data_IF_890564334280
#
_entry.id   IF_890564334280
#
_cell.length_a   1.000
_cell.length_b   1.000
_cell.length_c   1.000
_cell.angle_alpha   90.00
_cell.angle_beta   90.00
_cell.angle_gamma   90.00
#
_symmetry.space_group_name_H-M   'P 1'
#
loop_
_entity.id
_entity.type
_entity.pdbx_description
1 polymer ?
#
# COMPACT_ATOMS: atom_id res chain seq x y z
N UNK A 1 -0.21 7.83 71.65
CA UNK A 1 -0.32 6.72 72.57
C UNK A 1 -1.83 5.98 71.67
N UNK A 2 -1.82 5.20 70.53
CA UNK A 2 -2.44 4.47 69.96
C UNK A 2 -1.73 3.46 68.29
N UNK A 3 -1.15 2.66 69.37
CA UNK A 3 -0.53 1.37 68.11
C UNK A 3 -1.61 0.56 67.46
N UNK A 4 -2.13 0.67 66.38
CA UNK A 4 -2.68 -0.39 64.95
C UNK A 4 -2.35 -1.02 64.40
N UNK A 5 -1.29 -2.17 64.64
CA UNK A 5 -0.97 -3.12 63.92
C UNK A 5 -1.91 -3.99 62.95
N UNK A 6 -2.03 -3.74 61.73
CA UNK A 6 -3.04 -4.88 60.91
C UNK A 6 -1.84 -5.77 60.13
N UNK A 7 -2.00 -7.14 60.74
CA UNK A 7 -1.20 -8.06 60.04
C UNK A 7 -1.66 -8.38 58.55
N UNK A 8 -1.03 -8.77 57.67
CA UNK A 8 -1.01 -8.89 56.47
C UNK A 8 -1.38 -10.84 56.50
N UNK A 9 -2.64 -11.21 56.13
CA UNK A 9 -2.63 -12.85 56.40
C UNK A 9 -2.60 -13.06 54.56
N UNK A 10 -1.23 -13.47 54.68
CA UNK A 10 -0.87 -13.91 53.18
C UNK A 10 -1.30 -15.35 53.21
N UNK A 11 -2.60 -15.86 52.22
CA UNK A 11 -2.93 -16.91 51.99
C UNK A 11 -1.89 -18.45 51.58
N UNK A 12 -2.26 -19.52 52.39
CA UNK A 12 -1.55 -20.75 52.03
C UNK A 12 -1.61 -21.52 51.28
N UNK A 13 -1.60 -20.83 49.73
CA UNK A 13 -1.71 -21.22 48.23
C UNK A 13 -1.02 -21.16 47.25
N UNK A 14 0.51 -20.94 47.60
CA UNK A 14 1.16 -21.01 47.02
C UNK A 14 2.12 -21.91 46.94
N UNK A 15 2.65 -23.33 48.25
CA UNK A 15 3.25 -24.40 48.57
C UNK A 15 3.30 -25.12 47.33
N UNK A 16 2.53 -25.73 46.36
CA UNK A 16 1.95 -26.75 46.04
C UNK A 16 2.19 -26.57 44.42
N UNK A 17 2.55 -25.47 44.26
CA UNK A 17 3.42 -25.16 42.70
C UNK A 17 4.12 -25.78 42.29
N UNK A 18 5.46 -25.52 43.93
CA UNK A 18 6.65 -25.58 43.16
C UNK A 18 7.32 -27.45 43.41
N UNK A 19 6.55 -28.24 43.94
CA UNK A 19 6.76 -29.63 44.27
C UNK A 19 6.62 -30.86 43.03
N UNK A 20 6.28 -29.76 41.91
CA UNK A 20 5.86 -30.87 40.29
C UNK A 20 7.45 -30.14 39.03
N UNK A 21 8.25 -30.13 39.74
CA UNK A 21 9.26 -29.30 39.03
C UNK A 21 10.50 -30.15 39.00
N UNK A 22 10.68 -31.03 40.38
CA UNK A 22 11.99 -31.68 40.95
C UNK A 22 11.83 -33.13 39.67
N UNK A 23 12.06 -33.46 38.69
CA UNK A 23 12.46 -34.70 38.09
C UNK A 23 12.12 -34.27 36.66
N UNK A 24 13.67 -33.71 36.38
CA UNK A 24 13.70 -33.87 34.55
C UNK A 24 15.36 -33.66 34.81
N UNK A 25 16.09 -35.78 34.99
CA UNK A 25 17.04 -35.84 34.64
C UNK A 25 17.73 -36.22 33.24
N UNK A 26 18.75 -35.80 32.36
CA UNK A 26 18.73 -35.91 31.16
C UNK A 26 19.58 -37.11 30.89
N UNK A 27 18.73 -38.29 30.62
CA UNK A 27 19.46 -39.34 30.23
C UNK A 27 20.21 -39.05 28.82
N UNK A 28 21.14 -39.73 28.20
CA UNK A 28 21.69 -39.52 26.68
C UNK A 28 20.95 -40.44 26.26
N UNK A 29 20.13 -40.92 25.30
CA UNK A 29 19.52 -41.88 24.49
C UNK A 29 20.53 -42.06 23.11
N UNK A 30 20.95 -43.21 23.31
CA UNK A 30 22.16 -43.62 22.45
C UNK A 30 20.76 -45.03 21.97
N UNK A 31 20.43 -44.78 20.45
CA UNK A 31 19.46 -45.88 20.15
C UNK A 31 20.13 -46.10 18.98
N UNK A 32 21.37 -47.16 19.43
CA UNK A 32 21.38 -47.88 18.14
C UNK A 32 20.05 -48.34 17.01
N UNK A 33 20.12 -48.67 15.76
CA UNK A 33 19.51 -48.94 14.83
C UNK A 33 19.35 -50.50 14.89
N UNK A 34 17.58 -50.87 15.16
CA UNK A 34 17.41 -52.57 14.88
C UNK A 34 16.38 -52.60 13.52
N UNK A 35 16.91 -52.99 12.37
CA UNK A 35 16.67 -53.34 11.46
C UNK A 35 15.14 -54.54 11.56
N UNK A 36 13.79 -53.85 11.00
CA UNK A 36 12.68 -54.91 10.95
C UNK A 36 12.67 -54.46 9.06
N UNK A 37 12.93 -55.61 8.44
CA UNK A 37 12.28 -55.74 7.13
C UNK A 37 10.84 -56.51 7.14
N UNK A 38 10.00 -54.93 7.23
CA UNK A 38 8.45 -55.50 6.41
C UNK A 38 9.07 -55.76 4.46
N UNK A 39 9.03 -56.17 4.14
CA UNK A 39 8.33 -56.69 2.68
C UNK A 39 7.21 -56.42 2.33
N UNK A 40 7.04 -55.04 1.65
CA UNK A 40 6.37 -54.27 0.89
C UNK A 40 6.20 -54.86 -0.44
N UNK A 41 5.20 -55.26 -1.44
CA UNK A 41 5.11 -55.20 -2.61
C UNK A 41 5.32 -53.92 -3.55
N UNK A 42 6.04 -54.45 -4.74
CA UNK A 42 6.56 -52.88 -5.32
C UNK A 42 5.05 -52.92 -6.33
N UNK A 43 4.24 -52.15 -6.42
CA UNK A 43 3.46 -51.61 -7.02
C UNK A 43 3.77 -50.31 -8.24
N UNK A 44 4.40 -50.31 -9.50
CA UNK A 44 5.02 -49.48 -9.92
C UNK A 44 3.79 -47.98 -10.07
N UNK A 45 4.77 -47.70 -9.09
CA UNK A 45 4.35 -45.84 -8.69
C UNK A 45 4.69 -45.12 -9.50
N UNK A 46 4.21 -45.32 -11.03
CA UNK A 46 4.57 -43.66 -11.70
C UNK A 46 5.00 -42.78 -11.00
N UNK A 47 6.03 -42.86 -10.75
CA UNK A 47 6.83 -41.37 -10.08
C UNK A 47 6.74 -40.10 -11.23
N UNK A 48 5.94 -39.48 -11.71
CA UNK A 48 6.33 -38.47 -12.45
C UNK A 48 7.27 -37.90 -12.06
N UNK A 49 8.38 -37.98 -11.64
CA UNK A 49 9.33 -36.94 -11.14
C UNK A 49 9.32 -35.82 -11.70
N UNK A 50 8.72 -34.56 -11.48
CA UNK A 50 8.80 -32.84 -11.73
C UNK A 50 9.97 -32.62 -11.64
N UNK A 51 10.58 -32.65 -13.24
CA UNK A 51 12.15 -32.76 -13.16
C UNK A 51 12.25 -30.69 -12.80
N UNK A 52 12.09 -30.89 -11.50
CA UNK A 52 12.78 -29.28 -11.42
C UNK A 52 14.50 -29.18 -11.50
N UNK A 53 14.35 -28.60 -12.53
CA UNK A 53 15.95 -28.23 -13.24
C UNK A 53 15.81 -27.02 -12.23
N UNK A 54 16.88 -26.85 -11.31
CA UNK A 54 17.94 -26.14 -10.03
C UNK A 54 18.21 -25.11 -11.36
N UNK A 55 17.60 -23.68 -10.98
CA UNK A 55 17.93 -22.55 -12.27
C UNK A 55 19.29 -22.37 -12.06
N UNK A 56 19.54 -21.90 -12.54
CA UNK A 56 21.17 -21.31 -13.40
C UNK A 56 21.23 -19.99 -11.86
N UNK A 57 22.64 -19.87 -11.28
CA UNK A 57 22.64 -18.94 -10.51
C UNK A 57 23.92 -17.67 -11.40
N UNK A 58 23.37 -17.14 -11.76
CA UNK A 58 24.43 -16.45 -12.65
C UNK A 58 25.18 -15.33 -11.74
N UNK A 59 24.81 -15.30 -10.36
CA UNK A 59 25.18 -14.40 -9.44
C UNK A 59 25.34 -13.10 -9.65
N UNK A 60 26.39 -12.26 -9.52
CA UNK A 60 26.43 -10.61 -9.40
C UNK A 60 25.90 -10.16 -11.12
N UNK A 61 26.27 -11.29 -12.20
CA UNK A 61 25.74 -11.02 -13.92
C UNK A 61 23.83 -11.04 -13.95
N UNK A 62 23.23 -11.01 -13.07
CA UNK A 62 22.14 -11.11 -12.88
C UNK A 62 21.36 -9.57 -12.93
N UNK A 63 22.86 -8.49 -12.72
CA UNK A 63 22.25 -6.93 -12.26
C UNK A 63 22.81 -6.67 -13.83
N UNK A 64 23.11 -7.48 -14.51
CA UNK A 64 23.76 -6.82 -15.65
C UNK A 64 22.58 -7.07 -17.31
N UNK A 65 22.08 -6.27 -18.51
CA UNK A 65 21.58 -7.20 -19.36
C UNK A 65 22.52 -7.93 -19.88
N UNK A 66 22.10 -8.98 -20.68
CA UNK A 66 22.42 -10.28 -21.94
C UNK A 66 23.53 -9.55 -22.33
N UNK A 67 24.72 -9.93 -22.08
CA UNK A 67 25.87 -9.64 -23.17
C UNK A 67 26.11 -8.57 -24.33
N UNK A 68 24.69 -9.24 -25.01
CA UNK A 68 24.55 -9.00 -26.69
C UNK A 68 24.04 -7.86 -26.75
N UNK A 69 23.30 -7.31 -25.65
CA UNK A 69 22.55 -6.20 -25.53
C UNK A 69 23.07 -4.78 -24.91
N UNK A 70 24.73 -4.92 -25.07
CA UNK A 70 25.06 -4.03 -24.67
C UNK A 70 25.59 -3.07 -25.73
N UNK A 71 25.14 -1.86 -25.62
CA UNK A 71 25.95 -0.75 -26.43
C UNK A 71 24.82 -0.77 -27.52
N UNK A 72 23.53 -1.56 -27.52
CA UNK A 72 22.43 -1.57 -28.29
C UNK A 72 21.64 -0.27 -27.99
N UNK A 73 21.49 0.85 -28.95
CA UNK A 73 20.15 1.85 -28.65
C UNK A 73 19.08 1.29 -28.70
N UNK A 74 18.20 0.52 -28.88
CA UNK A 74 17.00 -0.53 -28.94
C UNK A 74 17.10 -1.88 -28.51
N UNK A 75 16.94 -2.21 -27.40
CA UNK A 75 16.47 -3.67 -27.32
C UNK A 75 15.07 -3.69 -27.17
N UNK A 76 14.24 -4.58 -27.81
CA UNK A 76 13.08 -5.28 -28.51
C UNK A 76 12.78 -5.68 -26.65
N UNK A 77 11.94 -5.28 -26.38
CA UNK A 77 11.02 -5.72 -24.98
C UNK A 77 9.56 -5.76 -25.41
N UNK A 78 8.50 -6.57 -24.68
CA UNK A 78 7.66 -6.95 -24.43
C UNK A 78 6.56 -5.89 -23.93
N UNK A 79 5.08 -5.90 -23.88
CA UNK A 79 4.03 -5.64 -23.15
C UNK A 79 4.35 -5.84 -21.64
N UNK A 80 3.71 -5.29 -20.99
CA UNK A 80 3.64 -5.23 -19.46
C UNK A 80 2.24 -6.17 -19.15
N UNK A 81 2.07 -6.96 -17.98
CA UNK A 81 1.01 -7.91 -18.04
C UNK A 81 -0.08 -7.49 -17.59
N UNK A 82 -0.95 -7.87 -17.83
CA UNK A 82 -2.16 -7.34 -17.76
C UNK A 82 -3.12 -7.97 -16.41
N UNK A 83 -3.53 -7.43 -15.73
CA UNK A 83 -4.53 -7.71 -14.38
C UNK A 83 -5.55 -8.90 -14.72
N UNK A 84 -6.21 -9.09 -15.75
CA UNK A 84 -6.69 -10.18 -15.96
C UNK A 84 -6.09 -11.54 -16.36
N UNK A 85 -4.99 -11.24 -17.14
CA UNK A 85 -3.56 -12.34 -17.33
C UNK A 85 -3.32 -12.98 -15.82
N UNK A 86 -3.02 -11.75 -14.89
CA UNK A 86 -2.04 -12.04 -13.86
C UNK A 86 -3.33 -13.15 -12.26
N UNK A 87 -4.61 -12.64 -12.69
CA UNK A 87 -5.71 -13.20 -12.25
C UNK A 87 -6.23 -14.73 -12.77
N UNK A 88 -5.75 -15.67 -14.19
CA UNK A 88 -5.66 -16.68 -13.89
C UNK A 88 -4.70 -17.28 -13.60
N UNK A 89 -3.50 -16.86 -12.96
CA UNK A 89 -2.56 -17.45 -12.64
C UNK A 89 -2.66 -17.85 -11.39
N UNK A 90 -1.54 -18.84 -10.73
CA UNK A 90 -1.67 -19.60 -9.49
C UNK A 90 -1.11 -18.91 -8.31
N UNK A 91 -1.34 -18.65 -7.41
CA UNK A 91 -0.65 -18.11 -5.93
C UNK A 91 1.07 -17.94 -6.21
N UNK A 92 1.55 -19.07 -6.65
CA UNK A 92 2.49 -19.97 -6.71
C UNK A 92 3.35 -19.44 -7.98
N UNK A 93 3.01 -19.42 -8.90
CA UNK A 93 3.77 -18.99 -10.20
C UNK A 93 3.29 -16.96 -10.25
N UNK A 94 2.80 -16.28 -9.53
CA UNK A 94 2.29 -14.83 -9.14
C UNK A 94 3.77 -14.50 -8.46
N UNK A 95 4.09 -15.60 -7.00
CA UNK A 95 5.29 -15.68 -6.31
C UNK A 95 6.85 -15.00 -7.01
N UNK A 96 6.58 -16.75 -8.39
CA UNK A 96 7.68 -16.72 -8.90
C UNK A 96 8.09 -15.56 -9.83
N UNK A 97 6.60 -15.10 -9.88
CA UNK A 97 7.06 -14.03 -11.28
C UNK A 97 7.12 -12.56 -10.37
N UNK A 98 6.86 -12.50 -9.61
CA UNK A 98 7.37 -11.39 -8.98
C UNK A 98 9.08 -11.31 -8.67
N UNK A 99 9.68 -12.71 -8.45
CA UNK A 99 11.23 -12.32 -8.41
C UNK A 99 11.57 -12.20 -9.49
N UNK A 100 11.01 -12.85 -10.97
CA UNK A 100 11.77 -12.27 -12.20
C UNK A 100 11.76 -10.63 -12.70
N UNK A 101 10.25 -10.47 -12.37
CA UNK A 101 10.31 -9.05 -12.20
C UNK A 101 11.17 -8.06 -11.61
N UNK A 102 11.49 -8.55 -10.01
CA UNK A 102 12.62 -7.95 -9.33
C UNK A 102 13.85 -7.56 -9.91
N UNK A 103 14.14 -8.86 -10.09
CA UNK A 103 15.57 -8.85 -10.40
C UNK A 103 15.75 -8.05 -12.17
N UNK A 104 14.97 -8.15 -13.08
CA UNK A 104 14.41 -7.15 -14.30
C UNK A 104 14.86 -5.81 -13.60
N UNK A 105 13.72 -5.10 -12.83
CA UNK A 105 13.80 -4.25 -12.07
C UNK A 105 15.15 -3.74 -11.27
N UNK A 106 15.92 -4.56 -10.74
CA UNK A 106 16.95 -4.04 -9.99
C UNK A 106 17.86 -3.78 -11.58
N UNK A 107 18.62 -4.53 -12.10
CA UNK A 107 19.15 -4.91 -13.33
C UNK A 107 18.98 -3.68 -14.29
N UNK A 108 17.79 -2.84 -14.12
CA UNK A 108 17.57 -1.50 -15.41
C UNK A 108 17.77 -0.95 -14.41
N UNK A 109 17.89 -0.64 -13.19
CA UNK A 109 17.85 0.38 -11.91
C UNK A 109 19.45 0.59 -11.98
N UNK A 110 20.35 -0.61 -11.90
CA UNK A 110 21.98 -0.47 -12.21
C UNK A 110 22.16 0.14 -13.24
N UNK A 111 22.26 -0.43 -14.38
CA UNK A 111 22.06 0.31 -15.78
C UNK A 111 21.86 1.71 -15.94
N UNK A 112 20.58 2.25 -15.38
CA UNK A 112 19.86 3.75 -15.24
C UNK A 112 21.00 4.55 -14.57
N UNK A 113 21.19 3.97 -13.83
CA UNK A 113 22.56 4.81 -12.60
C UNK A 113 23.97 4.86 -13.05
N UNK A 114 24.61 3.70 -14.07
CA UNK A 114 25.07 3.52 -14.79
C UNK A 114 25.88 4.78 -15.95
N UNK A 115 24.21 4.50 -16.93
CA UNK A 115 24.08 5.49 -17.90
C UNK A 115 23.92 6.97 -17.76
N UNK A 116 23.66 7.09 -16.17
CA UNK A 116 23.26 8.52 -15.53
C UNK A 116 24.97 8.98 -15.44
N UNK A 117 25.67 8.57 -14.72
CA UNK A 117 27.00 8.29 -14.16
C UNK A 117 27.91 8.96 -15.21
N UNK A 118 27.63 8.10 -16.51
CA UNK A 118 28.75 8.32 -17.82
C UNK A 118 27.62 9.62 -18.73
N UNK A 119 27.01 10.01 -18.27
CA UNK A 119 26.07 11.26 -18.75
C UNK A 119 25.42 10.96 -20.15
N UNK A 120 25.22 9.75 -20.08
CA UNK A 120 24.63 9.06 -21.20
C UNK A 120 22.77 8.72 -21.16
N UNK A 121 22.30 9.22 -22.59
CA UNK A 121 20.51 8.33 -22.46
C UNK A 121 20.30 6.80 -22.29
N UNK A 122 19.87 6.81 -21.53
CA UNK A 122 19.34 5.76 -21.51
C UNK A 122 18.33 4.83 -22.23
N UNK A 123 19.28 3.40 -22.57
CA UNK A 123 18.31 2.63 -24.05
C UNK A 123 16.81 2.48 -23.37
N UNK A 124 16.07 2.72 -24.13
CA UNK A 124 14.42 2.60 -23.93
C UNK A 124 13.90 2.17 -22.41
N UNK A 125 14.05 3.93 -21.84
CA UNK A 125 13.50 3.93 -20.55
C UNK A 125 12.05 3.52 -20.29
N UNK A 126 10.90 3.38 -21.28
CA UNK A 126 9.62 2.54 -21.05
C UNK A 126 9.64 0.95 -20.52
N UNK A 127 11.15 0.61 -20.80
CA UNK A 127 10.91 -0.86 -20.17
C UNK A 127 11.20 -0.86 -18.10
N UNK A 128 11.40 0.62 -17.76
CA UNK A 128 11.20 0.46 -16.34
C UNK A 128 9.92 0.58 -15.85
N UNK A 129 8.97 1.58 -17.12
CA UNK A 129 7.62 1.84 -16.43
C UNK A 129 6.83 0.08 -16.58
N UNK A 130 7.07 -0.43 -17.76
CA UNK A 130 6.63 -1.54 -18.11
C UNK A 130 6.36 -2.67 -17.28
N UNK A 131 7.47 -3.10 -16.30
CA UNK A 131 7.72 -3.75 -15.04
C UNK A 131 7.32 -3.14 -14.09
N UNK A 132 7.67 -1.78 -13.72
CA UNK A 132 6.74 -1.19 -12.63
C UNK A 132 5.44 -1.60 -12.66
N UNK A 133 4.65 -0.98 -13.61
CA UNK A 133 2.62 -1.41 -14.61
C UNK A 133 2.74 -2.85 -13.93
N UNK A 134 3.74 -3.75 -14.28
CA UNK A 134 3.67 -5.51 -13.95
C UNK A 134 3.62 -5.55 -12.57
N UNK A 135 4.35 -5.08 -11.76
CA UNK A 135 4.63 -5.19 -10.33
C UNK A 135 3.30 -4.69 -9.48
N UNK A 136 2.92 -3.55 -10.09
CA UNK A 136 2.02 -2.40 -9.30
C UNK A 136 0.43 -3.54 -9.71
N UNK A 137 0.82 -4.20 -10.77
CA UNK A 137 -0.72 -5.28 -11.33
C UNK A 137 -0.92 -6.75 -10.42
N UNK A 138 0.86 -7.12 -10.50
CA UNK A 138 0.56 -8.09 -9.58
C UNK A 138 0.25 -7.80 -8.11
N UNK A 139 0.41 -6.63 -7.42
CA UNK A 139 0.34 -6.32 -6.20
C UNK A 139 -0.83 -6.16 -5.89
N UNK A 140 -1.83 -5.52 -6.91
CA UNK A 140 -3.32 -5.29 -6.94
C UNK A 140 -3.75 -6.76 -7.07
N UNK A 141 -3.73 -7.42 -8.06
CA UNK A 141 -4.34 -8.90 -7.72
C UNK A 141 -3.83 -9.91 -6.75
N UNK A 142 -2.67 -9.93 -6.11
CA UNK A 142 -2.22 -10.44 -4.23
C UNK A 142 -3.37 -9.55 -3.69
N UNK A 143 -3.52 -8.17 -3.74
CA UNK A 143 -4.28 -7.52 -2.46
C UNK A 143 -6.09 -8.01 -2.81
N UNK A 144 -5.94 -8.10 -3.87
CA UNK A 144 -7.83 -8.41 -4.21
C UNK A 144 -7.81 -9.79 -3.87
N UNK A 145 -7.24 -10.57 -3.68
CA UNK A 145 -7.65 -11.87 -3.55
C UNK A 145 -7.60 -11.92 -1.78
N UNK A 146 -6.51 -11.70 -1.22
CA UNK A 146 -6.15 -11.25 0.33
C UNK A 146 -7.41 -11.12 0.60
N UNK A 147 -8.10 -9.71 0.12
CA UNK A 147 -9.26 -8.82 0.45
C UNK A 147 -10.40 -9.96 0.39
N UNK A 148 -10.76 -10.42 -0.91
CA UNK A 148 -12.12 -11.74 -0.87
C UNK A 148 -11.42 -12.38 -0.07
N UNK A 149 -10.75 -13.45 0.15
CA UNK A 149 -9.92 -14.25 1.71
C UNK A 149 -10.90 -13.90 3.39
N UNK A 150 -10.37 -12.26 3.72
CA UNK A 150 -10.25 -12.33 4.87
C UNK A 150 -12.08 -11.78 4.52
N UNK A 151 -12.22 -10.73 3.76
CA UNK A 151 -13.87 -10.58 3.95
C UNK A 151 -15.32 -11.68 3.83
N UNK A 152 -14.54 -12.86 3.65
CA UNK A 152 -15.31 -14.49 4.08
C UNK A 152 -15.02 -14.75 5.06
N UNK A 153 -13.93 -15.06 4.95
CA UNK A 153 -13.30 -15.30 6.81
C UNK A 153 -13.87 -14.47 8.13
N UNK A 154 -13.46 -13.35 7.67
CA UNK A 154 -13.82 -12.55 9.17
C UNK A 154 -14.43 -11.40 9.19
N UNK A 155 -15.30 -10.97 7.46
CA UNK A 155 -15.72 -10.23 7.28
C UNK A 155 -15.20 -8.76 7.22
N UNK A 156 -13.69 -8.90 7.29
CA UNK A 156 -13.18 -7.46 7.62
C UNK A 156 -11.67 -7.52 6.28
N UNK A 157 -11.34 -6.37 5.73
CA UNK A 157 -10.80 -6.46 4.34
C UNK A 157 -9.11 -6.73 4.69
N UNK A 158 -9.07 -7.38 5.68
CA UNK A 158 -7.39 -7.97 5.97
C UNK A 158 -6.34 -6.79 6.35
N UNK A 159 -6.49 -5.84 5.78
CA UNK A 159 -5.88 -4.49 5.62
C UNK A 159 -5.20 -4.02 7.23
N UNK A 160 -4.43 -3.26 7.24
CA UNK A 160 -4.09 -2.59 8.66
C UNK A 160 -4.98 -1.90 9.19
N UNK A 161 -5.52 -2.07 10.60
CA UNK A 161 -6.88 -1.98 10.86
C UNK A 161 -6.60 -0.16 11.10
N UNK A 162 -7.73 0.31 10.70
CA UNK A 162 -7.37 2.06 10.93
C UNK A 162 -8.75 2.77 11.67
N UNK A 163 -8.75 3.67 12.39
CA UNK A 163 -10.02 4.59 12.72
C UNK A 163 -10.01 5.93 12.27
N UNK A 164 -11.07 6.63 12.41
CA UNK A 164 -10.97 8.35 12.34
C UNK A 164 -10.72 8.50 13.46
N UNK A 165 -9.72 9.41 13.89
CA UNK A 165 -9.38 9.89 15.00
C UNK A 165 -9.07 11.49 14.38
N UNK A 166 -9.31 12.30 15.58
CA UNK A 166 -9.17 14.16 15.71
C UNK A 166 -7.54 14.14 16.46
N UNK A 167 -6.91 14.76 15.52
CA UNK A 167 -5.60 15.39 15.95
C UNK A 167 -5.48 16.56 16.75
N UNK A 168 -4.54 17.06 17.75
CA UNK A 168 -4.72 18.01 18.84
C UNK A 168 -5.20 19.23 17.91
N UNK A 169 -5.18 19.87 16.66
CA UNK A 169 -5.61 20.21 16.13
C UNK A 169 -7.00 20.44 15.71
N UNK A 170 -7.60 19.53 16.47
CA UNK A 170 -9.37 18.97 16.21
C UNK A 170 -9.67 18.20 14.20
N UNK A 171 -8.77 18.65 13.53
CA UNK A 171 -8.98 17.83 12.23
C UNK A 171 -9.13 16.36 12.36
N UNK A 172 -10.52 15.64 11.90
CA UNK A 172 -10.56 14.12 11.38
C UNK A 172 -9.13 13.71 10.35
N UNK A 173 -8.91 12.71 11.00
CA UNK A 173 -7.56 11.89 10.08
C UNK A 173 -7.52 10.56 10.33
N UNK A 174 -7.65 9.86 9.04
CA UNK A 174 -7.17 8.47 9.40
C UNK A 174 -6.60 7.76 10.37
N UNK A 175 -6.40 7.55 11.71
CA UNK A 175 -5.57 6.89 12.36
C UNK A 175 -5.01 5.53 11.91
N UNK A 176 -4.30 4.70 11.24
CA UNK A 176 -3.38 3.75 11.32
C UNK A 176 -2.85 2.62 12.41
N UNK A 177 -3.34 1.97 13.15
CA UNK A 177 -3.00 1.30 14.06
C UNK A 177 -1.37 0.58 14.15
N UNK A 178 -1.24 0.56 15.38
CA UNK A 178 0.32 0.04 14.99
C UNK A 178 0.02 -1.68 16.08
N UNK A 179 0.89 -2.41 15.72
CA UNK A 179 1.26 -3.90 16.81
C UNK A 179 2.28 -3.10 18.33
N UNK A 180 1.40 -3.64 19.46
CA UNK A 180 2.11 -3.38 20.39
C UNK A 180 2.07 -4.49 21.44
N UNK A 181 3.39 -4.36 22.36
CA UNK A 181 3.44 -5.77 22.66
C UNK A 181 2.79 -5.60 24.12
N UNK A 182 2.81 -4.15 24.59
CA UNK A 182 2.54 -3.73 25.95
C UNK A 182 0.53 -3.20 25.40
N UNK A 183 -0.26 -3.55 26.33
CA UNK A 183 -1.92 -2.56 26.17
C UNK A 183 -1.27 -1.06 26.60
N UNK A 184 -2.30 -0.63 25.75
CA UNK A 184 -2.34 0.52 25.60
C UNK A 184 -2.47 1.98 26.52
N UNK A 185 -2.65 1.34 27.71
CA UNK A 185 -2.99 1.68 29.24
C UNK A 185 -1.60 1.34 29.95
N UNK A 186 -0.42 0.83 29.86
CA UNK A 186 0.64 1.09 30.43
C UNK A 186 1.29 1.54 29.76
N UNK A 187 1.34 1.48 28.06
CA UNK A 187 2.51 1.97 27.61
C UNK A 187 2.52 3.29 27.60
N UNK A 188 3.56 3.94 28.47
CA UNK A 188 3.86 5.66 28.48
C UNK A 188 4.23 6.33 27.38
N UNK A 189 4.59 5.66 26.52
CA UNK A 189 5.17 6.33 24.97
C UNK A 189 3.93 6.99 24.77
N UNK A 190 3.26 5.71 24.64
CA UNK A 190 1.95 6.02 23.78
C UNK A 190 0.97 6.99 24.56
N UNK A 191 1.19 7.11 25.77
CA UNK A 191 0.40 8.06 26.73
C UNK A 191 0.40 9.24 26.58
N UNK A 192 1.98 9.65 26.38
CA UNK A 192 2.93 10.71 25.87
C UNK A 192 2.65 11.63 25.45
N UNK A 193 2.36 10.43 23.49
CA UNK A 193 2.26 11.36 22.43
C UNK A 193 0.91 11.64 21.93
N UNK A 194 -0.36 11.19 22.95
CA UNK A 194 -1.45 11.38 22.79
C UNK A 194 -2.49 11.45 24.05
N UNK A 195 -1.59 12.51 25.00
CA UNK A 195 -1.74 13.17 25.96
C UNK A 195 -2.83 14.53 26.23
N UNK A 196 -2.42 15.04 24.72
CA UNK A 196 -3.30 16.53 24.18
C UNK A 196 -4.91 15.84 23.49
N UNK A 197 -5.20 16.88 24.05
CA UNK A 197 -7.00 16.84 23.15
C UNK A 197 -7.09 17.74 22.43
N UNK A 198 -8.21 17.82 21.62
CA UNK A 198 -8.30 19.05 21.03
C UNK A 198 -10.03 19.76 21.76
N UNK A 199 -9.82 21.01 21.48
CA UNK A 199 -11.49 21.52 21.94
C UNK A 199 -11.00 22.58 23.18
N UNK A 200 -9.68 23.43 23.30
CA UNK A 200 -9.52 24.87 23.11
C UNK A 200 -9.92 25.62 22.56
N UNK A 201 -9.74 26.91 23.58
CA UNK A 201 -10.38 27.93 22.01
C UNK A 201 -9.67 28.48 21.05
N UNK A 202 -8.25 28.38 21.38
CA UNK A 202 -7.13 28.52 20.10
C UNK A 202 -7.48 27.46 18.68
N UNK A 203 -8.00 26.22 19.72
CA UNK A 203 -8.19 25.31 18.09
C UNK A 203 -9.68 25.77 17.77
N UNK A 204 -10.82 25.94 18.41
CA UNK A 204 -11.78 26.55 17.88
C UNK A 204 -11.96 28.00 17.07
N UNK A 205 -11.04 28.46 17.51
CA UNK A 205 -10.54 29.61 16.68
C UNK A 205 -10.27 29.48 14.98
N UNK A 206 -8.96 27.85 15.30
CA UNK A 206 -8.25 27.48 14.11
C UNK A 206 -9.28 27.29 13.10
N UNK A 207 -10.42 26.17 13.73
CA UNK A 207 -11.15 25.41 13.04
C UNK A 207 -11.69 26.60 12.19
N UNK A 208 -12.57 27.01 12.72
CA UNK A 208 -13.11 28.25 12.33
C UNK A 208 -12.68 28.71 10.73
N UNK A 209 -11.83 29.74 11.19
CA UNK A 209 -10.96 30.36 10.16
C UNK A 209 -10.10 29.37 9.15
N UNK A 210 -9.91 28.10 9.61
CA UNK A 210 -9.56 27.30 8.38
C UNK A 210 -10.64 26.73 7.46
N UNK A 211 -12.25 26.45 8.17
CA UNK A 211 -13.31 26.72 7.30
C UNK A 211 -13.51 28.00 6.25
N UNK A 212 -13.53 29.18 6.71
CA UNK A 212 -13.80 30.22 6.17
C UNK A 212 -12.54 30.10 5.45
N UNK A 213 -11.25 29.54 5.38
CA UNK A 213 -10.14 29.77 3.95
C UNK A 213 -11.15 28.47 3.13
N UNK A 214 -11.38 27.48 3.50
CA UNK A 214 -11.62 26.57 2.85
C UNK A 214 -12.79 26.86 1.21
N UNK A 215 -14.18 27.82 2.24
CA UNK A 215 -15.03 27.98 1.81
C UNK A 215 -14.61 29.31 0.84
N UNK A 216 -13.33 30.16 1.19
CA UNK A 216 -13.15 31.37 0.30
C UNK A 216 -12.13 30.80 -1.03
N UNK A 217 -11.51 29.43 -0.46
CA UNK A 217 -11.06 28.77 -2.08
C UNK A 217 -12.05 28.11 -2.62
N UNK A 218 -13.23 27.28 -2.28
CA UNK A 218 -14.41 26.84 -2.96
C UNK A 218 -14.95 27.82 -3.82
N UNK A 219 -14.97 29.35 -2.94
CA UNK A 219 -16.11 30.51 -3.64
C UNK A 219 -15.11 30.80 -5.24
N UNK A 220 -13.98 31.23 -4.58
CA UNK A 220 -12.86 31.57 -5.80
C UNK A 220 -12.66 30.67 -7.11
N UNK A 221 -12.75 29.16 -6.70
CA UNK A 221 -12.76 28.37 -7.82
C UNK A 221 -14.26 28.09 -8.52
N UNK A 222 -15.20 28.34 -8.27
CA UNK A 222 -16.50 28.57 -8.39
C UNK A 222 -16.51 30.00 -9.55
N UNK A 223 -15.87 30.75 -9.00
CA UNK A 223 -15.97 32.23 -9.60
C UNK A 223 -14.59 31.95 -11.01
N UNK A 224 -13.90 31.11 -10.90
CA UNK A 224 -13.04 31.29 -11.90
C UNK A 224 -13.33 30.48 -13.14
N UNK A 225 -14.12 29.31 -12.57
CA UNK A 225 -15.13 28.29 -13.26
C UNK A 225 -15.67 29.29 -13.87
N UNK A 226 -16.81 30.12 -13.45
CA UNK A 226 -18.06 30.77 -13.95
C UNK A 226 -17.38 31.83 -14.48
N UNK A 227 -15.93 32.14 -14.36
CA UNK A 227 -15.10 32.88 -15.33
C UNK A 227 -14.85 32.55 -17.03
N UNK A 228 -14.28 31.27 -17.00
CA UNK A 228 -14.05 30.66 -18.11
C UNK A 228 -15.12 30.51 -18.81
N UNK A 229 -15.99 29.97 -18.70
CA UNK A 229 -17.50 29.62 -18.85
C UNK A 229 -17.76 31.09 -19.64
N UNK A 230 -17.71 32.06 -19.01
CA UNK A 230 -18.26 33.38 -20.17
C UNK A 230 -17.22 33.90 -20.85
N UNK A 231 -15.98 33.62 -20.63
CA UNK A 231 -14.76 33.91 -21.41
C UNK A 231 -15.18 32.77 -22.84
N UNK A 232 -15.35 31.34 -22.58
CA UNK A 232 -15.64 30.51 -23.58
C UNK A 232 -16.68 31.35 -24.59
N UNK A 233 -17.63 31.22 -23.77
CA UNK A 233 -19.05 31.84 -24.65
C UNK A 233 -18.91 33.42 -25.56
N UNK A 234 -17.78 34.34 -24.78
CA UNK A 234 -17.68 35.46 -25.41
C UNK A 234 -16.93 34.73 -26.62
N UNK A 235 -16.11 33.91 -26.76
CA UNK A 235 -14.77 34.00 -27.58
C UNK A 235 -15.51 32.78 -28.97
N UNK A 236 -16.40 32.23 -28.38
CA UNK A 236 -17.00 30.91 -29.51
C UNK A 236 -18.01 31.45 -28.76
N UNK A 237 -18.96 32.16 -29.91
CA UNK A 237 -20.49 32.38 -30.07
C UNK A 237 -20.92 30.87 -30.66
N UNK A 238 -20.56 29.65 -31.26
CA UNK A 238 -21.38 28.92 -31.82
C UNK A 238 -20.90 27.61 -31.00
N UNK A 239 -20.92 27.71 -29.64
CA UNK A 239 -19.93 27.21 -28.73
C UNK A 239 -21.59 25.70 -28.29
N UNK A 240 -20.80 24.88 -28.47
CA UNK A 240 -21.44 23.89 -27.90
C UNK A 240 -21.69 23.71 -26.23
N UNK A 241 -23.31 23.96 -26.06
CA UNK A 241 -23.12 24.19 -24.64
C UNK A 241 -23.44 22.53 -23.63
N UNK A 242 -23.72 21.78 -24.02
CA UNK A 242 -23.66 20.25 -23.68
C UNK A 242 -21.82 20.13 -23.12
N UNK A 243 -21.36 19.96 -23.76
CA UNK A 243 -19.96 19.75 -23.52
C UNK A 243 -19.13 20.99 -22.81
N UNK A 244 -19.83 21.90 -22.69
CA UNK A 244 -19.58 22.92 -21.83
C UNK A 244 -19.79 22.54 -19.97
N UNK A 245 -21.57 21.90 -20.32
CA UNK A 245 -22.41 21.84 -19.34
C UNK A 245 -20.98 20.28 -18.61
N UNK A 246 -20.58 19.38 -19.39
CA UNK A 246 -19.80 18.04 -18.96
C UNK A 246 -18.68 18.64 -18.16
N UNK A 247 -17.86 19.46 -18.56
CA UNK A 247 -16.54 19.83 -18.18
C UNK A 247 -16.84 21.16 -17.04
N UNK A 248 -17.96 21.86 -17.28
CA UNK A 248 -18.03 22.73 -15.86
C UNK A 248 -19.44 22.11 -14.66
N UNK A 249 -19.81 21.19 -14.30
CA UNK A 249 -20.92 20.79 -14.06
C UNK A 249 -21.47 21.82 -12.87
N UNK A 250 -20.43 22.42 -12.05
CA UNK A 250 -20.57 23.65 -10.82
C UNK A 250 -21.35 24.48 -11.35
N UNK A 251 -21.10 24.94 -12.47
CA UNK A 251 -21.24 26.66 -13.09
C UNK A 251 -22.97 26.34 -14.05
N UNK A 252 -23.84 27.41 -13.10
CA UNK A 252 -25.03 27.36 -13.83
C UNK A 252 -24.92 28.12 -15.19
N UNK A 253 -25.10 27.53 -16.51
CA UNK A 253 -25.07 28.08 -17.41
C UNK A 253 -25.66 29.32 -18.17
N UNK A 254 -27.31 29.19 -17.34
CA UNK A 254 -28.09 30.02 -17.86
C UNK A 254 -28.09 31.62 -17.06
N UNK A 255 -27.45 31.44 -15.75
CA UNK A 255 -26.93 32.42 -15.15
C UNK A 255 -25.28 32.62 -15.86
N UNK A 256 -24.71 32.81 -16.65
CA UNK A 256 -23.21 32.66 -17.37
C UNK A 256 -24.16 33.25 -18.18
N UNK A 257 -24.91 32.99 -19.13
CA UNK A 257 -25.67 33.39 -20.46
C UNK A 257 -25.89 34.94 -20.55
N UNK A 258 -26.77 35.24 -19.34
CA UNK A 258 -27.11 36.59 -18.52
C UNK A 258 -26.01 37.25 -18.11
N UNK A 259 -24.56 36.70 -17.69
CA UNK A 259 -23.63 37.89 -17.37
C UNK A 259 -23.71 38.54 -18.31
N UNK A 260 -23.13 39.80 -18.09
CA UNK A 260 -22.90 40.94 -18.71
C UNK A 260 -21.28 40.79 -19.02
N UNK A 261 -20.50 39.75 -18.57
CA UNK A 261 -18.90 39.45 -18.59
C UNK A 261 -18.99 38.25 -20.05
N UNK A 262 -19.99 38.10 -20.73
CA UNK A 262 -20.02 37.78 -21.76
C UNK A 262 -20.19 38.87 -23.16
N UNK A 263 -20.64 39.38 -22.68
CA UNK A 263 -21.00 40.94 -23.36
C UNK A 263 -19.52 41.68 -23.73
N UNK A 264 -18.69 41.31 -25.29
CA UNK A 264 -17.36 42.10 -25.65
C UNK A 264 -17.99 43.18 -25.82
N UNK A 265 -16.13 43.66 -26.54
CA UNK A 265 -16.06 45.46 -26.05
C UNK A 265 -16.71 45.52 -28.05
N UNK A 266 -17.20 45.03 -28.42
CA UNK A 266 -18.05 44.89 -29.77
C UNK A 266 -19.10 46.11 -29.86
N UNK A 267 -18.91 46.96 -30.72
CA UNK A 267 -20.25 47.74 -31.05
C UNK A 267 -21.02 46.91 -31.90
N UNK A 268 -21.98 46.34 -31.67
CA UNK A 268 -23.11 45.79 -32.80
C UNK A 268 -23.45 46.53 -34.07
N UNK A 269 -23.00 46.36 -35.35
CA UNK A 269 -23.26 47.17 -36.20
C UNK A 269 -24.76 46.92 -36.44
#
# INVERSE_FOLDING_TARGET
MASFTKAVQVSKSVNNIIKGLTNLSLLPNVNTASSLTFAIRRVPTIQCAFIHSTPRRDGLMEFFDVPKNWGQDKVRVGRSWKLDELRLKSNEELHKLWFVLLKERNMLLTMEEAHNREWKYFPNPERIDKVEDSMANLETVVRERNKAYHMLETGTDGERPAALRFNPLGLRFLYRMRQYAIPRFMNTKWKKTHMFGYGGYAVHKFLRLYREKLWNAKRKARNREMGKVCTLLRTFPNLDLEAVKEKYPSVDLEKAKKSRKIDGHFVRD
#
